data_IF_545363359231
#
_entry.id   IF_545363359231
#
_cell.length_a   1.000
_cell.length_b   1.000
_cell.length_c   1.000
_cell.angle_alpha   90.00
_cell.angle_beta   90.00
_cell.angle_gamma   90.00
#
_symmetry.space_group_name_H-M   'P 1'
#
loop_
_entity.id
_entity.type
_entity.pdbx_description
1 polymer ?
#
# COMPACT_ATOMS: atom_id res chain seq x y z
N UNK A 1 -2.07 57.80 -43.80
CA UNK A 1 -2.71 57.22 -44.43
C UNK A 1 -2.23 55.97 -42.97
N UNK A 2 -2.90 55.61 -42.53
CA UNK A 2 -3.64 54.82 -41.26
C UNK A 2 -3.86 55.44 -40.53
N UNK A 3 -5.06 55.08 -39.29
CA UNK A 3 -6.46 54.44 -39.42
C UNK A 3 -5.99 53.34 -39.15
N UNK A 4 -5.81 52.23 -37.88
CA UNK A 4 -7.36 52.13 -37.17
C UNK A 4 -6.82 52.04 -35.23
N UNK A 5 -8.08 53.04 -34.43
CA UNK A 5 -9.42 52.14 -33.43
C UNK A 5 -8.70 50.58 -33.32
N UNK A 6 -8.86 50.32 -32.06
CA UNK A 6 -8.58 49.09 -31.42
C UNK A 6 -8.16 49.22 -29.88
N UNK A 7 -8.67 49.23 -28.73
CA UNK A 7 -10.07 48.90 -28.37
C UNK A 7 -9.91 48.89 -26.57
N UNK A 8 -10.48 49.49 -26.16
CA UNK A 8 -10.82 49.52 -24.95
C UNK A 8 -11.28 48.10 -24.66
N UNK A 9 -10.41 47.30 -23.87
CA UNK A 9 -10.83 46.14 -23.39
C UNK A 9 -9.54 45.50 -22.63
N UNK A 10 -9.64 46.22 -21.23
CA UNK A 10 -8.48 45.78 -20.69
C UNK A 10 -9.63 45.35 -19.42
N UNK A 11 -10.82 45.19 -19.42
CA UNK A 11 -11.74 45.10 -18.56
C UNK A 11 -11.96 43.51 -18.65
N UNK A 12 -12.42 42.99 -17.25
CA UNK A 12 -13.47 41.55 -17.15
C UNK A 12 -12.50 40.49 -17.63
N UNK A 13 -12.02 39.87 -16.68
CA UNK A 13 -12.67 38.69 -15.73
C UNK A 13 -12.06 37.28 -16.78
N UNK A 14 -11.32 36.68 -15.99
CA UNK A 14 -11.04 34.90 -16.40
C UNK A 14 -11.41 34.58 -15.21
N UNK A 15 -12.18 34.39 -14.48
CA UNK A 15 -13.18 32.87 -14.81
C UNK A 15 -12.50 32.25 -14.09
N UNK A 16 -12.66 31.46 -12.82
CA UNK A 16 -12.45 30.76 -11.86
C UNK A 16 -12.51 29.27 -12.72
N UNK A 17 -11.62 28.80 -13.45
CA UNK A 17 -11.83 27.12 -13.38
C UNK A 17 -11.19 26.12 -12.54
N UNK A 18 -11.73 26.04 -11.00
CA UNK A 18 -11.93 25.43 -10.05
C UNK A 18 -13.05 24.32 -10.61
N UNK A 19 -12.70 23.07 -10.32
CA UNK A 19 -14.04 21.87 -10.32
C UNK A 19 -14.40 21.59 -11.89
N UNK A 20 -13.23 20.49 -12.24
CA UNK A 20 -13.66 19.32 -12.65
C UNK A 20 -11.97 18.11 -13.29
N UNK A 21 -11.88 17.14 -11.76
CA UNK A 21 -11.30 16.08 -12.66
C UNK A 21 -11.69 14.99 -11.13
N UNK A 22 -13.24 14.59 -11.39
CA UNK A 22 -13.18 14.13 -10.87
C UNK A 22 -13.05 12.43 -11.73
N UNK A 23 -12.43 11.43 -11.24
CA UNK A 23 -12.25 10.23 -11.89
C UNK A 23 -11.11 10.28 -12.92
N UNK A 24 -10.13 9.50 -12.34
CA UNK A 24 -9.08 8.84 -12.55
C UNK A 24 -8.01 8.18 -11.45
N UNK A 25 -9.07 6.85 -11.77
CA UNK A 25 -8.38 5.76 -11.22
C UNK A 25 -7.51 5.28 -11.92
N UNK A 26 -5.97 4.55 -11.63
CA UNK A 26 -5.27 3.85 -11.86
C UNK A 26 -4.05 4.64 -12.12
N UNK A 27 -3.03 4.05 -11.78
CA UNK A 27 -1.24 4.46 -11.62
C UNK A 27 -0.77 5.45 -11.08
N UNK A 28 -0.15 5.85 -9.50
CA UNK A 28 1.38 5.91 -9.75
C UNK A 28 1.61 5.29 -7.83
N UNK A 29 2.11 3.95 -8.09
CA UNK A 29 3.53 3.89 -8.60
C UNK A 29 4.78 5.12 -7.91
N UNK A 30 4.68 4.26 -6.30
CA UNK A 30 6.47 5.05 -5.81
C UNK A 30 5.68 5.98 -4.50
N UNK A 31 5.53 6.07 -3.71
CA UNK A 31 5.41 7.15 -2.21
C UNK A 31 5.89 6.33 -1.37
N UNK A 32 7.20 5.81 -0.95
CA UNK A 32 7.58 6.01 0.27
C UNK A 32 7.62 7.12 1.28
N UNK A 33 6.76 6.47 2.00
CA UNK A 33 6.38 8.16 2.84
C UNK A 33 6.45 7.45 4.12
N UNK A 34 7.82 7.73 5.08
CA UNK A 34 7.61 7.46 6.95
C UNK A 34 6.33 7.77 7.43
N UNK A 35 5.28 6.83 7.21
CA UNK A 35 4.01 7.07 8.46
C UNK A 35 4.06 5.61 8.84
N UNK A 36 4.05 5.84 9.98
CA UNK A 36 3.68 4.54 10.90
C UNK A 36 2.08 4.15 10.51
N UNK A 37 1.82 3.94 9.41
CA UNK A 37 0.39 3.87 8.86
C UNK A 37 -0.28 2.54 10.18
N UNK A 38 -0.22 2.67 11.22
CA UNK A 38 -1.12 1.16 11.72
C UNK A 38 -1.85 0.91 10.44
N UNK A 39 -1.64 -0.28 10.24
CA UNK A 39 -2.59 -0.73 8.89
C UNK A 39 -3.38 -1.22 9.50
N UNK A 40 -4.50 -0.62 8.96
CA UNK A 40 -5.97 -1.12 9.65
C UNK A 40 -6.07 -2.29 8.70
N UNK A 41 -6.35 -3.49 9.83
CA UNK A 41 -5.72 -4.49 9.48
C UNK A 41 -7.28 -5.01 9.43
N UNK A 42 -7.82 -5.69 8.58
CA UNK A 42 -9.02 -6.54 8.16
C UNK A 42 -9.35 -7.34 8.87
N UNK A 43 -9.68 -7.41 10.36
CA UNK A 43 -10.56 -8.28 10.95
C UNK A 43 -11.47 -9.56 10.08
N UNK A 44 -11.95 -9.19 9.28
CA UNK A 44 -12.96 -9.78 8.32
C UNK A 44 -12.21 -10.30 6.84
N UNK A 45 -10.78 -10.15 6.96
CA UNK A 45 -10.42 -10.73 5.31
C UNK A 45 -10.85 -12.13 5.18
N UNK A 46 -11.02 -12.72 6.08
CA UNK A 46 -10.71 -14.42 5.72
C UNK A 46 -9.52 -14.75 6.35
N UNK A 47 -9.32 -15.72 6.03
CA UNK A 47 -7.96 -17.02 6.49
C UNK A 47 -6.92 -15.96 5.47
N UNK A 48 -5.64 -15.96 5.63
CA UNK A 48 -4.46 -15.76 5.36
C UNK A 48 -3.26 -16.58 5.15
N UNK A 49 -2.80 -17.05 4.30
CA UNK A 49 -1.69 -17.56 3.96
C UNK A 49 -0.17 -16.73 4.35
N UNK A 50 0.82 -16.66 5.72
CA UNK A 50 1.97 -15.98 5.71
C UNK A 50 3.25 -16.29 6.42
N UNK A 51 4.43 -15.68 6.07
CA UNK A 51 5.61 -16.28 6.43
C UNK A 51 5.94 -15.80 7.91
N UNK A 52 5.98 -16.12 8.60
CA UNK A 52 6.40 -15.91 10.24
C UNK A 52 7.61 -15.24 10.43
N UNK A 53 7.88 -14.14 11.13
CA UNK A 53 9.35 -13.34 10.80
C UNK A 53 10.50 -14.47 11.33
N UNK A 54 11.99 -14.51 10.96
CA UNK A 54 12.78 -15.24 11.42
C UNK A 54 13.12 -14.54 12.94
N UNK A 55 13.08 -15.97 14.22
CA UNK A 55 13.68 -15.97 15.09
C UNK A 55 15.16 -15.03 15.23
N UNK A 56 15.21 -14.37 16.29
CA UNK A 56 16.20 -13.47 16.61
C UNK A 56 17.61 -14.75 17.14
N UNK A 57 18.97 -14.73 16.86
CA UNK A 57 19.54 -16.15 16.99
C UNK A 57 20.41 -15.32 17.87
N UNK A 58 20.43 -16.26 19.49
CA UNK A 58 21.66 -15.52 20.27
C UNK A 58 23.04 -15.59 19.72
N UNK A 59 23.45 -14.27 20.39
CA UNK A 59 25.09 -14.08 19.67
C UNK A 59 26.22 -15.30 19.83
N UNK A 60 27.13 -15.62 18.87
CA UNK A 60 27.98 -16.39 18.60
C UNK A 60 27.25 -17.74 18.17
N UNK A 61 25.91 -18.44 18.64
CA UNK A 61 25.30 -19.51 17.70
C UNK A 61 24.65 -19.09 16.86
N UNK A 62 25.04 -19.29 15.44
CA UNK A 62 24.75 -18.93 14.41
C UNK A 62 23.13 -19.80 14.08
N UNK A 63 22.10 -18.99 14.15
CA UNK A 63 20.99 -20.44 13.59
C UNK A 63 21.38 -20.60 11.91
N UNK A 64 21.81 -21.52 11.93
CA UNK A 64 21.79 -22.34 10.54
C UNK A 64 20.61 -22.45 10.35
N UNK A 65 20.01 -21.60 9.56
CA UNK A 65 18.72 -21.84 9.02
C UNK A 65 17.63 -22.52 9.31
N UNK A 66 17.20 -21.77 10.48
CA UNK A 66 15.53 -22.18 10.73
C UNK A 66 14.86 -20.84 10.21
N UNK A 67 14.35 -21.20 8.94
CA UNK A 67 13.28 -20.69 8.12
C UNK A 67 12.35 -21.03 8.78
N UNK A 68 11.27 -20.50 9.59
CA UNK A 68 10.32 -20.47 10.02
C UNK A 68 9.35 -20.92 8.53
N UNK A 69 8.08 -22.54 8.89
CA UNK A 69 7.65 -22.49 7.89
C UNK A 69 6.48 -21.40 7.44
N UNK A 70 5.93 -21.45 6.21
CA UNK A 70 4.28 -20.87 6.26
C UNK A 70 3.68 -21.18 6.84
N UNK A 71 2.70 -20.13 7.54
CA UNK A 71 1.00 -20.27 8.62
C UNK A 71 0.27 -19.92 8.16
N UNK A 72 -1.21 -20.44 8.50
CA UNK A 72 -2.18 -19.87 7.82
C UNK A 72 -2.58 -19.15 9.34
N UNK A 73 -2.87 -18.03 9.01
CA UNK A 73 -3.87 -17.06 9.98
C UNK A 73 -5.18 -16.72 9.80
N UNK A 74 -6.44 -16.62 10.52
CA UNK A 74 -7.33 -16.69 10.28
C UNK A 74 -8.07 -15.49 9.69
N UNK A 75 -6.95 -14.02 9.68
CA UNK A 75 -7.45 -12.95 9.45
C UNK A 75 -6.23 -12.14 8.89
N UNK A 76 -6.07 -10.87 8.28
CA UNK A 76 -5.00 -10.36 8.30
C UNK A 76 -4.47 -9.28 9.52
N UNK A 77 -5.21 -9.34 10.65
CA UNK A 77 -5.31 -8.80 11.87
C UNK A 77 -3.82 -9.38 12.38
N UNK A 78 -4.59 -10.90 12.58
CA UNK A 78 -3.10 -12.05 13.02
C UNK A 78 -2.18 -11.91 12.58
N UNK A 79 -2.54 -12.12 11.19
CA UNK A 79 -0.73 -12.30 10.38
C UNK A 79 -0.01 -10.72 11.20
N UNK A 80 -0.58 -9.52 10.73
CA UNK A 80 0.33 -8.27 11.23
C UNK A 80 0.16 -8.00 12.47
N UNK A 81 -0.23 -9.00 13.48
CA UNK A 81 -0.15 -9.00 14.68
C UNK A 81 1.32 -9.96 15.04
N UNK A 82 1.07 -10.89 14.35
CA UNK A 82 2.40 -11.96 14.38
C UNK A 82 3.77 -10.96 13.57
N UNK A 83 3.80 -10.02 12.90
CA UNK A 83 4.68 -9.54 12.28
C UNK A 83 4.99 -10.76 11.07
N UNK A 84 3.84 -11.18 10.54
CA UNK A 84 4.17 -12.13 9.15
C UNK A 84 4.05 -11.38 8.42
N UNK A 85 4.59 -11.87 7.27
CA UNK A 85 5.01 -11.38 5.77
C UNK A 85 3.79 -12.14 4.97
N UNK A 86 2.64 -11.54 4.28
CA UNK A 86 1.65 -11.90 3.70
C UNK A 86 2.13 -13.01 2.06
N UNK A 87 2.14 -14.06 2.14
CA UNK A 87 1.97 -15.23 0.82
C UNK A 87 0.84 -14.77 -0.04
N UNK A 88 -0.46 -15.16 0.75
CA UNK A 88 -1.26 -15.95 -0.24
C UNK A 88 -2.69 -15.44 0.49
N UNK A 89 -3.68 -15.53 -0.24
CA UNK A 89 -5.24 -15.45 0.41
C UNK A 89 -5.60 -16.58 0.43
N UNK A 90 -6.34 -17.47 1.62
CA UNK A 90 -6.47 -18.50 2.05
C UNK A 90 -5.73 -19.46 2.88
N UNK A 91 -5.27 -20.72 3.33
CA UNK A 91 -4.74 -21.74 3.55
C UNK A 91 -3.63 -21.64 2.96
N UNK A 92 -2.11 -22.07 3.70
CA UNK A 92 -1.05 -22.10 3.36
C UNK A 92 -1.17 -23.74 2.48
N UNK A 93 -0.89 -24.12 1.62
CA UNK A 93 0.15 -25.49 0.92
C UNK A 93 0.49 -26.30 2.25
N UNK A 94 -0.71 -27.22 2.13
CA UNK A 94 -0.05 -28.79 2.95
C UNK A 94 0.57 -29.54 2.01
N UNK A 95 2.22 -29.54 2.57
CA UNK A 95 3.45 -30.03 1.18
C UNK A 95 3.07 -31.40 2.18
N UNK A 96 1.84 -32.39 1.71
CA UNK A 96 2.07 -33.66 1.98
C UNK A 96 3.45 -34.25 0.83
N UNK A 97 4.17 -35.10 1.60
CA UNK A 97 5.13 -35.52 1.18
C UNK A 97 4.90 -36.85 0.99
#
# INVERSE_FOLDING_TARGET
MKWTLISTFLVLSLVSCGQELRNRRVASEGQEHNVLQVQECNANSGSVCAQPPMPECPEGMGCIQVFPAPQTYQSECEMDQAKAEFIQNGPCPSTTL
#
